data_IF_334512366063
#
_entry.id   IF_334512366063
#
_cell.length_a   1.000
_cell.length_b   1.000
_cell.length_c   1.000
_cell.angle_alpha   90.00
_cell.angle_beta   90.00
_cell.angle_gamma   90.00
#
_symmetry.space_group_name_H-M   'P 1'
#
loop_
_entity.id
_entity.type
_entity.pdbx_description
1 polymer ?
#
# COMPACT_ATOMS: atom_id res chain seq x y z
N UNK A 1 -5.48 -26.66 19.04
CA UNK A 1 -4.25 -25.56 19.12
C UNK A 1 -4.32 -26.33 17.17
N UNK A 2 -4.17 -25.09 16.36
CA UNK A 2 -3.21 -25.57 14.61
C UNK A 2 -2.10 -25.42 15.04
N UNK A 3 -1.63 -27.36 14.63
CA UNK A 3 -0.62 -27.65 14.46
C UNK A 3 0.56 -26.92 14.04
N UNK A 4 1.96 -26.24 14.40
CA UNK A 4 2.93 -25.31 13.05
C UNK A 4 3.80 -26.24 12.96
N UNK A 5 3.84 -27.60 13.46
CA UNK A 5 4.21 -28.68 13.13
C UNK A 5 4.49 -29.28 11.81
N UNK A 6 5.81 -29.40 10.82
CA UNK A 6 5.81 -28.93 9.67
C UNK A 6 5.21 -28.03 8.25
N UNK A 7 4.92 -26.80 9.37
CA UNK A 7 5.12 -25.48 8.55
C UNK A 7 5.95 -24.76 8.59
N UNK A 8 6.45 -23.88 7.34
CA UNK A 8 7.92 -23.15 7.01
C UNK A 8 6.99 -21.77 6.60
N UNK A 9 8.35 -20.82 6.61
CA UNK A 9 7.43 -19.59 6.23
C UNK A 9 6.94 -19.52 4.63
N UNK A 10 6.50 -18.71 3.74
CA UNK A 10 6.32 -18.96 2.96
C UNK A 10 7.79 -18.26 1.93
N UNK A 11 7.70 -19.24 0.78
CA UNK A 11 8.97 -19.09 0.23
C UNK A 11 8.19 -17.88 -0.96
N UNK A 12 9.43 -17.69 -1.59
CA UNK A 12 9.44 -16.87 -3.15
C UNK A 12 8.69 -17.34 -3.97
N UNK A 13 9.08 -18.79 -4.42
CA UNK A 13 8.49 -19.62 -5.44
C UNK A 13 7.28 -19.95 -5.44
N UNK A 14 7.05 -20.26 -4.11
CA UNK A 14 5.87 -20.90 -3.60
C UNK A 14 4.74 -19.35 -4.17
N UNK A 15 5.12 -18.31 -3.37
CA UNK A 15 4.22 -16.91 -3.84
C UNK A 15 4.02 -16.89 -5.11
N UNK A 16 4.95 -16.92 -6.49
CA UNK A 16 5.53 -16.59 -7.35
C UNK A 16 4.16 -17.76 -8.28
N UNK A 17 4.14 -19.07 -7.86
CA UNK A 17 2.92 -20.04 -8.59
C UNK A 17 1.77 -19.69 -8.44
N UNK A 18 1.45 -19.54 -6.84
CA UNK A 18 0.38 -18.68 -6.14
C UNK A 18 -0.63 -17.68 -7.07
N UNK A 19 0.92 -17.11 -7.19
CA UNK A 19 0.00 -15.42 -7.93
C UNK A 19 -0.10 -16.00 -9.47
N UNK A 20 0.59 -16.42 -10.11
CA UNK A 20 0.25 -17.29 -11.35
C UNK A 20 -1.55 -17.78 -11.40
N UNK A 21 -1.91 -18.35 -10.41
CA UNK A 21 -3.64 -18.38 -10.87
C UNK A 21 -4.29 -16.69 -10.45
N UNK A 22 -3.58 -15.87 -10.29
CA UNK A 22 -4.75 -14.64 -10.13
C UNK A 22 -3.70 -13.50 -10.95
N UNK A 23 -3.93 -13.85 -12.95
CA UNK A 23 -3.29 -12.83 -13.78
C UNK A 23 -4.39 -11.40 -13.38
N UNK A 24 -3.49 -10.38 -12.84
CA UNK A 24 -4.13 -9.16 -13.02
C UNK A 24 -3.94 -8.69 -14.54
N UNK A 25 -4.94 -8.03 -15.60
CA UNK A 25 -4.79 -7.78 -16.90
C UNK A 25 -3.72 -6.26 -16.61
N UNK A 26 -3.46 -6.31 -17.75
CA UNK A 26 -2.66 -5.07 -17.80
C UNK A 26 -3.11 -3.54 -17.79
N UNK A 27 -2.62 -2.88 -17.29
CA UNK A 27 -3.58 -1.71 -17.64
C UNK A 27 -3.19 -1.12 -18.74
N UNK A 28 -4.49 0.11 -19.18
CA UNK A 28 -4.68 0.23 -20.60
C UNK A 28 -3.53 1.32 -20.90
N UNK A 29 -2.83 0.67 -22.33
CA UNK A 29 -1.88 1.84 -23.16
C UNK A 29 -1.79 3.20 -22.34
N UNK A 30 -3.46 3.54 -22.77
CA UNK A 30 -3.15 4.91 -22.76
C UNK A 30 -2.89 5.76 -21.49
N UNK A 31 -3.08 4.64 -20.57
CA UNK A 31 -2.53 5.32 -19.36
C UNK A 31 -1.58 6.82 -19.12
N UNK A 32 -0.65 5.86 -19.89
CA UNK A 32 0.71 6.50 -20.08
C UNK A 32 0.59 8.18 -20.83
N UNK A 33 0.22 7.94 -21.80
CA UNK A 33 -0.39 8.99 -22.78
C UNK A 33 -1.46 9.74 -22.01
N UNK A 34 -2.14 9.53 -21.24
CA UNK A 34 -2.91 10.98 -20.52
C UNK A 34 -2.33 11.20 -19.71
N UNK A 35 -1.49 10.74 -18.43
CA UNK A 35 -0.27 11.64 -17.70
C UNK A 35 0.52 12.41 -18.51
N UNK A 36 1.23 11.93 -20.26
CA UNK A 36 2.02 13.15 -20.89
C UNK A 36 1.47 14.34 -21.19
N UNK A 37 0.02 14.05 -21.54
CA UNK A 37 -0.55 14.76 -21.96
C UNK A 37 -0.85 15.64 -21.18
N UNK A 38 -1.94 15.25 -19.70
CA UNK A 38 -1.86 16.33 -18.72
C UNK A 38 -0.50 17.28 -17.97
N UNK A 39 0.94 16.41 -18.24
CA UNK A 39 1.95 17.08 -17.94
C UNK A 39 2.00 18.47 -19.16
N UNK A 40 1.84 18.14 -20.22
CA UNK A 40 1.84 18.78 -21.09
C UNK A 40 0.82 19.92 -21.22
N UNK A 41 0.05 20.04 -20.55
CA UNK A 41 -1.43 20.78 -20.34
C UNK A 41 -0.19 22.11 -18.94
N UNK A 42 0.38 21.01 -18.06
CA UNK A 42 0.91 21.87 -17.06
C UNK A 42 1.96 22.93 -17.44
N UNK A 43 2.37 22.20 -18.36
CA UNK A 43 4.10 23.05 -19.22
C UNK A 43 3.26 24.00 -19.91
N UNK A 44 2.40 23.92 -20.42
CA UNK A 44 2.11 25.34 -21.37
C UNK A 44 1.14 26.61 -20.18
N UNK A 45 0.77 26.03 -18.98
CA UNK A 45 0.36 27.11 -18.17
C UNK A 45 1.07 27.31 -17.48
N UNK A 46 2.46 26.77 -17.35
CA UNK A 46 3.68 27.17 -16.65
C UNK A 46 4.09 28.30 -17.57
N UNK A 47 4.25 27.86 -18.49
CA UNK A 47 5.01 28.53 -19.99
C UNK A 47 4.35 30.33 -20.02
N UNK A 48 3.20 30.43 -19.55
CA UNK A 48 2.23 32.11 -19.29
C UNK A 48 2.42 32.59 -17.68
N UNK A 49 2.59 31.89 -16.94
CA UNK A 49 3.14 32.18 -15.63
C UNK A 49 3.69 30.82 -14.80
N UNK A 50 4.73 31.40 -14.55
CA UNK A 50 5.95 30.72 -14.07
C UNK A 50 5.46 29.81 -12.81
N UNK A 51 6.41 28.95 -12.40
CA UNK A 51 6.21 28.35 -10.88
C UNK A 51 6.31 29.05 -9.96
N UNK A 52 5.36 28.47 -8.77
CA UNK A 52 6.01 29.29 -7.75
C UNK A 52 6.55 28.33 -6.84
N UNK A 53 7.76 28.42 -5.76
CA UNK A 53 8.18 27.39 -4.81
C UNK A 53 7.67 26.23 -4.86
N UNK A 54 6.06 26.73 -4.24
CA UNK A 54 5.27 25.30 -4.17
C UNK A 54 4.52 24.45 -5.34
N UNK A 55 4.74 25.17 -6.16
CA UNK A 55 4.57 24.51 -7.35
C UNK A 55 5.55 24.00 -7.94
N UNK A 56 7.10 24.19 -8.13
CA UNK A 56 7.56 23.84 -8.30
C UNK A 56 8.18 22.34 -8.05
N UNK A 57 7.85 22.10 -6.41
CA UNK A 57 7.87 21.17 -5.05
C UNK A 57 6.64 20.15 -6.03
N UNK A 58 5.72 20.76 -6.31
CA UNK A 58 4.18 19.88 -6.43
C UNK A 58 5.06 19.25 -8.16
N UNK A 59 5.60 19.99 -9.14
CA UNK A 59 6.28 19.46 -10.53
C UNK A 59 7.40 18.69 -10.24
N UNK A 60 8.21 18.65 -9.77
CA UNK A 60 9.09 17.27 -9.35
C UNK A 60 8.63 16.13 -8.82
N UNK A 61 7.93 16.60 -7.62
CA UNK A 61 6.93 15.25 -7.10
C UNK A 61 5.83 14.46 -8.15
N UNK A 62 5.67 15.17 -8.94
CA UNK A 62 4.61 14.70 -10.40
C UNK A 62 5.73 14.33 -11.42
N UNK A 63 7.12 14.75 -11.47
CA UNK A 63 7.81 13.72 -12.31
C UNK A 63 8.86 12.84 -11.76
N UNK A 64 8.40 12.76 -10.25
CA UNK A 64 9.92 11.79 -9.99
C UNK A 64 9.20 10.35 -10.09
N UNK A 65 10.53 9.53 -9.84
CA UNK A 65 9.67 7.81 -10.02
C UNK A 65 9.03 7.63 -8.57
N UNK A 66 8.38 7.25 -8.73
CA UNK A 66 7.41 6.75 -7.93
C UNK A 66 8.17 5.91 -6.65
N UNK A 67 7.35 5.84 -5.52
CA UNK A 67 8.48 4.83 -4.59
C UNK A 67 8.24 3.24 -5.09
N UNK A 68 9.80 2.11 -4.63
CA UNK A 68 9.32 1.36 -5.02
C UNK A 68 7.92 -0.07 -4.24
N UNK A 69 7.94 0.82 -2.93
CA UNK A 69 7.17 -0.06 -2.34
C UNK A 69 5.46 0.30 -2.45
N UNK A 70 4.94 -0.68 -2.42
CA UNK A 70 3.40 -0.81 -2.95
C UNK A 70 2.91 -0.32 -1.96
N UNK A 71 2.95 0.21 -0.16
CA UNK A 71 2.27 0.52 0.78
C UNK A 71 2.48 2.43 0.78
N UNK A 72 3.90 2.21 -0.22
CA UNK A 72 4.15 3.50 0.13
C UNK A 72 3.23 4.57 -0.89
N UNK A 73 3.15 3.72 -1.81
CA UNK A 73 2.31 4.36 -3.10
C UNK A 73 0.50 3.67 -3.18
N UNK A 74 0.47 3.22 -2.13
CA UNK A 74 -0.96 3.32 -1.62
C UNK A 74 -1.53 4.40 -0.72
N UNK A 75 -0.41 4.67 0.22
CA UNK A 75 -0.44 5.99 1.05
C UNK A 75 -0.36 7.35 0.23
N UNK A 76 0.72 7.21 -0.41
CA UNK A 76 0.63 8.40 -1.94
C UNK A 76 -0.38 8.62 -2.42
N UNK A 77 -1.06 7.28 -3.68
CA UNK A 77 -2.43 7.88 -3.52
C UNK A 77 -3.38 8.45 -2.94
N UNK A 78 -3.71 8.02 -1.90
CA UNK A 78 -5.03 8.21 -0.95
C UNK A 78 -4.69 9.93 -0.52
N UNK A 79 -3.55 10.15 -0.25
CA UNK A 79 -2.75 11.86 -0.28
C UNK A 79 -2.91 12.51 -1.30
N UNK A 80 -3.05 11.82 -2.71
CA UNK A 80 -3.43 12.86 -3.80
C UNK A 80 -4.39 13.03 -4.08
N UNK A 81 -5.52 11.51 -4.06
CA UNK A 81 -6.77 11.71 -4.08
C UNK A 81 -7.72 12.87 -2.99
N UNK A 82 -6.73 13.45 -1.52
CA UNK A 82 -7.31 14.18 -1.04
C UNK A 82 -6.85 15.57 -1.16
N UNK A 83 -5.83 15.63 -1.70
CA UNK A 83 -5.07 16.59 -2.19
C UNK A 83 -6.44 17.45 -3.03
N UNK A 84 -6.49 16.09 -4.17
CA UNK A 84 -7.04 16.55 -5.50
C UNK A 84 -8.92 16.94 -4.79
N UNK A 85 -9.09 16.84 -4.19
CA UNK A 85 -10.91 16.64 -3.25
C UNK A 85 -10.36 18.17 -3.12
N UNK A 86 -9.56 18.50 -2.50
CA UNK A 86 -9.46 19.45 -1.88
C UNK A 86 -9.66 20.59 -2.58
N UNK A 87 -8.78 20.82 -3.81
CA UNK A 87 -8.63 21.62 -4.89
C UNK A 87 -10.22 21.50 -5.46
N UNK A 88 -11.07 20.86 -5.64
CA UNK A 88 -12.01 20.75 -6.40
C UNK A 88 -12.94 21.30 -5.32
N UNK A 89 -13.24 21.54 -3.91
CA UNK A 89 -14.11 21.92 -3.34
C UNK A 89 -14.60 23.28 -3.51
N UNK A 90 -15.81 23.48 -3.69
CA UNK A 90 -16.66 24.25 -4.04
C UNK A 90 -15.64 26.03 -3.90
N UNK A 91 -15.77 25.88 -2.62
CA UNK A 91 -15.28 26.93 -1.90
C UNK A 91 -13.90 27.61 -3.09
N UNK A 92 -12.87 26.88 -2.73
CA UNK A 92 -11.74 26.94 -3.66
C UNK A 92 -11.46 27.10 -4.84
N UNK A 93 -12.60 26.84 -5.62
CA UNK A 93 -13.08 27.30 -7.43
C UNK A 93 -12.27 28.78 -7.46
N UNK A 94 -12.29 29.13 -8.58
CA UNK A 94 -12.30 30.39 -9.05
C UNK A 94 -14.36 30.75 -9.14
N UNK A 95 -13.73 32.21 -8.65
CA UNK A 95 -15.02 32.62 -8.33
C UNK A 95 -16.20 32.88 -9.85
N UNK A 96 -15.64 32.92 -11.04
CA UNK A 96 -16.19 32.58 -12.21
C UNK A 96 -17.00 31.02 -12.09
N UNK A 97 -16.09 29.94 -11.62
CA UNK A 97 -16.64 28.43 -11.82
C UNK A 97 -17.81 28.66 -10.38
N UNK A 98 -17.29 29.67 -9.04
CA UNK A 98 -18.48 29.18 -8.17
C UNK A 98 -19.44 29.79 -8.77
N UNK A 99 -20.18 30.38 -9.45
CA UNK A 99 -20.90 31.54 -10.02
C UNK A 99 -21.86 30.97 -11.34
N UNK A 100 -21.10 30.73 -11.79
CA UNK A 100 -21.33 29.42 -13.14
C UNK A 100 -21.50 30.73 -14.38
N UNK A 101 -20.30 32.12 -14.27
CA UNK A 101 -21.02 33.08 -14.78
C UNK A 101 -21.06 32.71 -16.72
N UNK A 102 -20.59 31.66 -17.37
CA UNK A 102 -21.21 31.78 -18.37
C UNK A 102 -21.47 30.03 -18.78
N UNK A 103 -21.58 29.70 -19.61
CA UNK A 103 -22.31 28.23 -19.88
C UNK A 103 -21.42 27.53 -19.96
N UNK A 104 -19.96 27.75 -20.39
CA UNK A 104 -18.81 27.03 -20.38
C UNK A 104 -18.23 26.97 -19.02
N UNK A 105 -18.35 27.89 -18.30
CA UNK A 105 -17.81 27.70 -16.89
C UNK A 105 -19.22 26.95 -16.24
N UNK A 106 -20.11 26.36 -16.74
CA UNK A 106 -21.27 25.51 -16.23
C UNK A 106 -21.17 24.37 -16.31
N UNK A 107 -20.47 23.84 -17.95
CA UNK A 107 -20.08 22.67 -18.09
C UNK A 107 -19.19 22.30 -17.86
N UNK A 108 -17.78 23.14 -17.31
CA UNK A 108 -16.65 22.44 -16.58
C UNK A 108 -17.18 22.40 -15.04
N UNK A 109 -18.03 23.28 -14.49
CA UNK A 109 -18.13 22.87 -13.29
C UNK A 109 -18.69 21.54 -12.49
N UNK A 110 -19.77 21.05 -13.87
CA UNK A 110 -20.26 20.03 -13.92
C UNK A 110 -19.59 18.77 -14.02
N UNK A 111 -18.46 18.62 -15.20
CA UNK A 111 -17.18 17.95 -15.07
C UNK A 111 -16.72 17.76 -13.73
N UNK A 112 -15.94 19.17 -13.51
CA UNK A 112 -15.14 18.80 -12.11
C UNK A 112 -15.99 18.23 -11.01
N UNK A 113 -17.55 18.74 -10.43
CA UNK A 113 -18.87 17.80 -9.87
C UNK A 113 -18.42 16.49 -9.80
N UNK A 114 -18.41 15.77 -10.88
CA UNK A 114 -18.61 14.32 -11.77
C UNK A 114 -16.88 13.84 -10.76
N UNK A 115 -16.30 14.57 -11.42
CA UNK A 115 -14.51 13.88 -10.76
C UNK A 115 -14.94 14.05 -9.54
N UNK A 116 -15.04 14.88 -8.76
CA UNK A 116 -15.63 15.01 -7.10
C UNK A 116 -15.70 13.60 -6.70
N UNK A 117 -17.07 13.41 -6.96
CA UNK A 117 -17.76 12.40 -6.74
C UNK A 117 -16.80 10.87 -7.05
N UNK A 118 -16.32 10.83 -8.34
CA UNK A 118 -15.89 9.43 -8.25
C UNK A 118 -14.11 9.50 -7.26
N UNK A 119 -13.74 10.48 -7.08
CA UNK A 119 -12.23 10.16 -6.21
C UNK A 119 -12.88 10.25 -4.70
N UNK A 120 -14.07 10.68 -4.23
CA UNK A 120 -14.49 10.29 -3.22
C UNK A 120 -15.17 9.04 -2.75
N UNK A 121 -15.84 8.12 -4.06
CA UNK A 121 -16.03 7.38 -3.81
C UNK A 121 -14.65 6.08 -3.59
N UNK A 122 -13.86 6.68 -4.66
CA UNK A 122 -12.51 5.81 -4.70
C UNK A 122 -11.90 5.79 -3.32
N UNK A 123 -11.28 6.78 -3.20
CA UNK A 123 -10.68 7.19 -1.44
C UNK A 123 -11.36 6.77 -0.33
N UNK A 124 -13.21 6.50 -0.53
CA UNK A 124 -13.77 6.24 0.28
C UNK A 124 -13.48 4.41 0.28
N UNK A 125 -13.34 3.52 -0.59
CA UNK A 125 -12.72 2.49 -1.06
C UNK A 125 -11.37 1.92 -0.53
N UNK A 126 -10.99 2.88 -0.77
CA UNK A 126 -9.17 2.48 -0.31
C UNK A 126 -9.27 2.81 1.03
N UNK A 127 -9.52 4.00 1.14
CA UNK A 127 -9.59 3.40 3.10
C UNK A 127 -10.36 2.27 4.31
N UNK A 128 -11.77 1.87 3.19
CA UNK A 128 -12.23 0.10 3.93
C UNK A 128 -11.13 -0.76 3.44
N UNK A 129 -10.30 -0.42 2.30
CA UNK A 129 -9.62 -1.66 2.16
C UNK A 129 -8.65 -1.64 3.09
N UNK A 130 -7.80 -0.58 3.12
CA UNK A 130 -6.70 -0.17 4.36
C UNK A 130 -7.04 -0.67 5.98
N UNK A 131 -8.59 -0.25 6.18
CA UNK A 131 -8.69 -0.91 7.49
C UNK A 131 -8.94 -2.32 7.50
N UNK A 132 -9.73 -2.52 6.87
CA UNK A 132 -10.07 -4.21 6.53
C UNK A 132 -8.94 -4.80 6.54
N UNK A 133 -7.46 -4.39 5.74
CA UNK A 133 -6.34 -5.36 5.49
C UNK A 133 -5.65 -5.32 7.20
N UNK A 134 -5.94 -4.35 7.54
CA UNK A 134 -4.88 -4.14 8.86
C UNK A 134 -5.78 -5.44 9.77
N UNK A 135 -7.09 -4.81 10.12
CA UNK A 135 -7.77 -5.87 10.93
C UNK A 135 -7.29 -7.56 10.54
N UNK A 136 -7.54 -7.80 9.13
CA UNK A 136 -6.89 -9.32 8.54
C UNK A 136 -5.76 -9.87 8.99
N UNK A 137 -4.79 -8.67 8.54
CA UNK A 137 -3.29 -9.15 9.19
C UNK A 137 -3.39 -9.64 10.90
N UNK A 138 -3.80 -8.82 11.10
CA UNK A 138 -4.09 -8.62 12.72
C UNK A 138 -4.75 -10.11 13.04
N UNK A 139 -5.57 -10.21 12.54
CA UNK A 139 -6.49 -11.47 12.85
C UNK A 139 -5.69 -13.02 12.64
N UNK A 140 -5.12 -12.73 11.49
CA UNK A 140 -4.03 -13.94 10.77
C UNK A 140 -3.07 -14.20 12.03
N UNK A 141 -2.49 -13.14 12.57
CA UNK A 141 -1.56 -13.18 13.18
C UNK A 141 -2.32 -13.89 14.92
N UNK A 142 -3.47 -13.14 14.89
CA UNK A 142 -3.54 -13.83 16.43
C UNK A 142 -4.01 -15.41 16.19
N UNK A 143 -4.32 -15.99 15.38
CA UNK A 143 -4.43 -17.60 15.02
C UNK A 143 -3.21 -18.28 15.60
N UNK A 144 -2.71 -17.47 15.81
CA UNK A 144 -1.08 -18.92 15.31
C UNK A 144 -0.52 -18.19 17.23
N UNK A 145 -1.04 -17.30 18.05
CA UNK A 145 -1.07 -16.10 19.35
C UNK A 145 -1.69 -17.65 20.63
N UNK A 146 -0.73 -17.26 21.34
CA UNK A 146 -1.92 -17.81 22.35
C UNK A 146 -3.04 -17.50 22.80
N UNK A 147 -4.39 -18.37 23.33
CA UNK A 147 -5.66 -17.60 23.76
C UNK A 147 -5.81 -17.87 24.55
N UNK A 148 -4.93 -17.54 25.46
CA UNK A 148 -4.84 -17.22 26.91
C UNK A 148 -4.59 -15.52 26.87
N UNK A 149 -4.38 -15.01 28.63
CA UNK A 149 -4.48 -14.47 29.39
C UNK A 149 -3.30 -13.20 28.28
N UNK A 150 -2.56 -14.02 27.45
CA UNK A 150 -1.17 -12.96 26.76
C UNK A 150 -2.00 -12.63 25.12
N UNK A 151 -2.94 -13.18 24.73
CA UNK A 151 -3.65 -12.80 23.48
C UNK A 151 -4.27 -11.87 24.06
N UNK A 152 -4.95 -11.53 25.13
CA UNK A 152 -6.15 -10.66 25.05
C UNK A 152 -4.73 -9.46 25.82
N UNK A 153 -3.57 -9.20 26.04
CA UNK A 153 -2.50 -8.03 26.68
C UNK A 153 -2.34 -7.79 25.63
N UNK A 154 -2.26 -8.85 24.55
CA UNK A 154 -1.52 -8.13 23.09
C UNK A 154 -2.73 -7.32 22.14
N UNK A 155 -4.17 -7.89 22.42
CA UNK A 155 -5.00 -6.86 21.89
C UNK A 155 -5.24 -5.60 22.31
N UNK A 156 -4.80 -5.28 23.70
CA UNK A 156 -5.35 -4.21 24.67
C UNK A 156 -4.04 -3.70 24.13
N UNK A 157 -2.84 -4.26 24.09
CA UNK A 157 -1.52 -2.97 23.58
C UNK A 157 -1.97 -2.75 22.42
N UNK A 158 -1.95 -3.46 21.02
CA UNK A 158 -2.31 -3.01 19.77
C UNK A 158 -3.74 -1.62 19.93
N UNK A 159 -5.04 -2.05 20.49
CA UNK A 159 -6.10 -0.69 20.81
C UNK A 159 -5.66 0.82 21.39
N UNK A 160 -4.74 0.23 22.31
CA UNK A 160 -4.14 1.66 23.47
C UNK A 160 -3.27 2.23 21.89
N UNK A 161 -1.97 1.36 21.21
CA UNK A 161 -0.99 1.83 20.40
C UNK A 161 -2.24 2.45 19.15
N UNK A 162 -3.06 2.08 18.64
CA UNK A 162 -3.59 2.59 17.86
C UNK A 162 -4.81 3.74 17.83
N UNK A 163 -5.16 4.13 19.37
CA UNK A 163 -5.68 5.32 19.76
C UNK A 163 -4.99 6.46 20.47
N UNK A 164 -3.57 5.95 20.20
CA UNK A 164 -2.40 6.85 20.53
C UNK A 164 -2.03 7.27 19.28
N UNK A 165 -2.31 6.72 18.43
CA UNK A 165 -1.81 7.32 17.06
C UNK A 165 -2.95 7.89 16.22
N UNK A 166 -4.00 7.78 16.43
CA UNK A 166 -5.21 8.49 15.88
C UNK A 166 -4.70 9.91 16.67
N UNK A 167 -5.12 10.25 18.04
CA UNK A 167 -4.81 11.26 18.98
C UNK A 167 -3.76 11.97 18.35
N UNK A 168 -2.81 11.81 17.99
CA UNK A 168 -1.59 12.06 17.11
C UNK A 168 -1.81 12.72 15.49
N UNK A 169 -2.52 12.32 15.31
CA UNK A 169 -2.89 11.94 13.86
C UNK A 169 -4.21 13.29 14.17
N UNK A 170 -5.19 13.67 14.80
CA UNK A 170 -5.74 14.36 15.66
C UNK A 170 -5.77 15.76 16.09
N UNK A 171 -4.20 15.80 16.64
CA UNK A 171 -3.41 16.64 16.95
C UNK A 171 -2.94 17.24 15.69
N UNK A 172 -2.14 16.89 14.44
CA UNK A 172 -1.71 17.19 13.86
C UNK A 172 -2.84 17.86 12.84
N UNK A 173 -4.05 17.06 12.37
CA UNK A 173 -5.63 18.23 12.06
C UNK A 173 -5.65 19.46 12.88
N UNK A 174 -5.88 19.11 14.24
CA UNK A 174 -6.72 20.43 14.95
C UNK A 174 -5.19 21.92 15.47
N UNK A 175 -4.12 21.22 15.06
CA UNK A 175 -2.78 22.26 15.14
C UNK A 175 -3.10 23.19 13.56
N UNK A 176 -4.14 22.53 12.24
CA UNK A 176 -4.26 23.77 10.87
C UNK A 176 -3.00 23.07 10.48
N UNK A 177 -2.10 21.35 10.35
CA UNK A 177 -1.48 20.35 9.71
C UNK A 177 -1.75 20.40 8.05
N UNK A 178 -0.92 20.06 7.37
CA UNK A 178 -1.32 19.87 6.19
C UNK A 178 -2.27 18.79 5.91
N UNK A 179 -2.43 18.56 4.72
CA UNK A 179 -3.23 16.99 4.02
C UNK A 179 -1.41 16.38 4.12
N UNK A 180 -0.77 17.04 3.26
CA UNK A 180 0.79 16.49 3.64
C UNK A 180 1.14 16.37 5.15
N UNK A 181 1.45 16.97 5.83
CA UNK A 181 1.52 16.68 7.62
C UNK A 181 1.21 15.52 7.66
N UNK A 182 -0.04 14.97 7.92
CA UNK A 182 -0.89 14.08 8.26
C UNK A 182 -0.20 13.29 7.12
N UNK A 183 0.10 12.92 6.00
CA UNK A 183 0.08 11.48 5.37
C UNK A 183 1.62 11.40 5.71
N UNK A 184 2.75 12.53 5.83
CA UNK A 184 3.62 11.94 6.61
C UNK A 184 4.29 11.45 7.76
N UNK A 185 3.18 12.09 8.89
CA UNK A 185 2.76 11.11 10.16
C UNK A 185 2.23 10.04 9.88
N UNK A 186 0.95 9.36 9.26
CA UNK A 186 0.98 8.11 8.86
C UNK A 186 1.70 7.44 8.01
N UNK A 187 2.53 7.99 7.48
CA UNK A 187 3.91 6.86 6.85
C UNK A 187 4.67 6.76 7.88
N UNK A 188 5.17 7.13 8.66
CA UNK A 188 6.42 7.19 9.48
C UNK A 188 5.72 6.46 10.57
N UNK A 189 4.23 6.48 11.27
CA UNK A 189 3.70 5.62 12.50
C UNK A 189 3.57 4.10 11.19
N UNK A 190 3.46 4.23 10.05
CA UNK A 190 3.64 3.34 9.39
C UNK A 190 5.11 1.85 9.46
N UNK A 191 6.05 2.98 9.38
CA UNK A 191 7.31 2.52 8.92
C UNK A 191 7.62 2.07 10.67
N UNK A 192 7.36 2.69 11.51
CA UNK A 192 7.88 2.38 12.82
C UNK A 192 7.01 1.31 13.46
N UNK A 193 5.82 0.79 12.69
CA UNK A 193 4.97 -0.75 13.10
C UNK A 193 6.15 -1.63 12.18
N UNK A 194 6.60 -1.29 11.18
CA UNK A 194 7.50 -1.96 10.48
C UNK A 194 8.97 -2.52 11.21
N UNK A 195 9.65 -1.56 11.73
CA UNK A 195 10.64 -1.27 12.53
C UNK A 195 10.21 -2.27 14.07
N UNK A 196 9.50 -2.32 14.93
CA UNK A 196 8.71 -2.56 15.54
C UNK A 196 8.46 -4.40 15.72
N UNK A 197 7.92 -4.68 14.49
CA UNK A 197 7.95 -6.33 13.62
C UNK A 197 9.13 -6.45 13.35
N UNK A 198 10.36 -5.90 12.46
CA UNK A 198 11.37 -6.65 12.64
C UNK A 198 12.28 -6.92 14.11
N UNK A 199 12.18 -5.71 14.86
CA UNK A 199 12.59 -6.19 16.13
C UNK A 199 12.13 -7.63 17.11
N UNK A 200 10.53 -7.79 16.88
CA UNK A 200 10.52 -9.13 17.31
C UNK A 200 10.93 -10.12 17.02
N UNK A 201 10.90 -10.18 15.60
CA UNK A 201 11.85 -10.89 14.56
C UNK A 201 13.09 -11.41 15.29
N UNK A 202 14.02 -10.23 15.62
CA UNK A 202 15.37 -10.62 16.23
C UNK A 202 15.43 -10.76 17.25
N UNK A 203 14.63 -10.42 18.37
CA UNK A 203 13.96 -10.76 20.11
C UNK A 203 14.93 -10.07 20.36
N UNK A 204 14.77 -8.37 19.83
CA UNK A 204 15.80 -7.55 20.49
C UNK A 204 14.92 -6.38 21.29
N UNK A 205 15.53 -5.67 21.94
CA UNK A 205 14.87 -4.55 23.05
C UNK A 205 13.85 -5.06 24.06
N UNK A 206 13.25 -4.10 24.42
CA UNK A 206 11.77 -4.06 25.15
C UNK A 206 10.81 -5.49 24.70
N UNK A 207 11.04 -5.80 23.35
CA UNK A 207 10.13 -7.04 22.60
C UNK A 207 10.79 -8.32 23.18
N UNK A 208 12.24 -8.15 23.61
CA UNK A 208 12.66 -9.32 24.32
C UNK A 208 12.20 -9.64 25.26
N UNK A 209 11.24 -9.51 25.69
CA UNK A 209 10.90 -9.00 26.83
C UNK A 209 9.55 -9.75 26.79
N UNK A 210 8.80 -9.44 25.81
CA UNK A 210 7.86 -9.65 25.23
C UNK A 210 7.98 -11.46 24.83
N UNK A 211 9.11 -11.49 24.21
CA UNK A 211 9.41 -13.18 23.36
C UNK A 211 9.50 -13.65 24.77
N UNK A 212 10.04 -13.60 25.82
CA UNK A 212 10.60 -14.29 27.03
C UNK A 212 9.17 -14.09 27.91
N UNK A 213 8.08 -13.71 27.62
CA UNK A 213 6.58 -14.18 27.95
C UNK A 213 5.70 -15.00 26.99
N UNK A 214 6.28 -14.73 25.92
CA UNK A 214 5.67 -15.10 24.84
C UNK A 214 6.92 -17.00 24.53
N UNK A 215 6.65 -18.15 25.09
CA UNK A 215 7.24 -19.25 25.08
C UNK A 215 6.16 -19.72 24.58
N UNK A 216 4.72 -19.78 24.05
CA UNK A 216 4.09 -20.24 22.83
C UNK A 216 3.68 -19.85 21.38
N UNK A 217 4.46 -18.73 21.54
CA UNK A 217 4.60 -18.10 19.75
C UNK A 217 5.48 -18.98 19.28
N UNK A 218 4.61 -19.40 18.05
CA UNK A 218 5.52 -20.38 16.78
C UNK A 218 6.83 -19.71 16.49
N UNK A 219 7.62 -20.73 16.12
CA UNK A 219 9.47 -19.91 15.34
C UNK A 219 9.04 -19.76 14.01
N UNK A 220 8.32 -20.41 13.12
CA UNK A 220 8.15 -20.45 11.91
C UNK A 220 7.48 -18.59 11.93
N UNK A 221 6.61 -17.97 12.41
CA UNK A 221 5.95 -16.99 12.75
C UNK A 221 6.96 -15.66 13.06
N UNK A 222 7.87 -15.97 13.14
CA UNK A 222 9.11 -15.31 13.81
C UNK A 222 9.87 -15.52 13.10
N UNK A 223 10.30 -16.54 11.95
CA UNK A 223 10.89 -16.36 10.80
C UNK A 223 10.60 -15.43 9.97
N UNK A 224 8.84 -15.93 9.54
CA UNK A 224 8.22 -15.22 8.84
C UNK A 224 8.52 -13.31 9.20
N UNK A 225 8.09 -13.16 9.95
CA UNK A 225 8.42 -11.91 10.73
C UNK A 225 9.54 -10.97 10.07
N UNK A 226 10.73 -11.90 10.48
CA UNK A 226 12.25 -11.59 9.82
C UNK A 226 12.59 -10.95 8.50
N UNK A 227 11.63 -11.88 7.69
CA UNK A 227 11.83 -11.94 6.33
C UNK A 227 10.66 -10.84 5.74
N UNK A 228 10.18 -9.89 6.50
CA UNK A 228 8.95 -9.65 5.72
C UNK A 228 9.36 -8.20 4.96
N UNK A 229 10.97 -7.48 5.43
CA UNK A 229 11.20 -6.27 4.93
C UNK A 229 12.52 -6.85 4.71
N UNK A 230 13.07 -8.07 4.16
CA UNK A 230 13.79 -8.44 3.54
C UNK A 230 13.76 -8.42 1.19
N UNK A 231 14.58 -7.58 0.89
CA UNK A 231 14.80 -6.96 -0.15
C UNK A 231 14.60 -8.50 -1.25
N UNK A 232 15.33 -9.27 -0.87
CA UNK A 232 14.94 -10.96 -1.56
C UNK A 232 13.52 -11.69 -1.40
N UNK A 233 12.97 -11.00 0.25
CA UNK A 233 11.88 -12.19 0.65
C UNK A 233 10.69 -11.83 -0.45
N UNK A 234 10.00 -13.02 -0.02
CA UNK A 234 8.91 -13.60 -0.78
C UNK A 234 7.71 -12.41 -1.30
N UNK A 235 7.45 -11.11 -0.40
CA UNK A 235 7.31 -9.89 -0.77
C UNK A 235 7.30 -9.15 -2.00
N UNK A 236 8.93 -9.44 -2.71
CA UNK A 236 8.87 -8.85 -3.50
C UNK A 236 8.55 -9.33 -5.30
N UNK A 237 8.11 -10.64 -4.72
CA UNK A 237 7.46 -11.37 -6.22
C UNK A 237 6.22 -10.35 -6.50
N UNK A 238 5.39 -10.15 -5.79
CA UNK A 238 4.48 -9.31 -5.48
C UNK A 238 4.55 -7.92 -6.25
N UNK A 239 5.83 -6.71 -6.04
CA UNK A 239 6.22 -5.86 -6.56
C UNK A 239 6.60 -5.99 -7.63
N UNK A 240 7.37 -6.52 -8.40
CA UNK A 240 7.59 -7.35 -9.38
C UNK A 240 6.22 -7.01 -10.20
N UNK A 241 5.53 -8.17 -10.08
CA UNK A 241 4.46 -7.87 -11.00
C UNK A 241 3.31 -7.32 -10.84
N UNK A 242 3.10 -6.58 -9.71
CA UNK A 242 2.38 -5.91 -9.49
C UNK A 242 1.89 -4.42 -9.15
N UNK A 243 3.23 -4.22 -8.83
CA UNK A 243 3.84 -2.85 -8.94
C UNK A 243 3.65 -1.54 -10.08
N UNK A 244 4.46 -2.22 -11.14
CA UNK A 244 4.36 -1.66 -12.45
C UNK A 244 3.00 -0.68 -12.28
N UNK A 245 1.82 -1.71 -12.48
CA UNK A 245 0.47 -0.80 -12.64
C UNK A 245 0.18 0.19 -11.60
N UNK A 246 0.44 0.05 -10.49
CA UNK A 246 -0.22 0.73 -9.06
C UNK A 246 1.27 2.01 -9.57
N UNK A 247 2.28 1.80 -9.87
CA UNK A 247 3.71 3.29 -10.15
C UNK A 247 3.01 4.02 -11.52
N UNK A 248 2.36 2.95 -12.25
CA UNK A 248 1.75 4.18 -13.88
C UNK A 248 0.23 4.81 -13.22
N UNK A 249 -0.30 4.51 -12.68
CA UNK A 249 -1.58 5.46 -11.79
C UNK A 249 -1.22 6.40 -10.72
N UNK A 250 0.12 6.00 -9.88
CA UNK A 250 0.95 7.08 -8.72
C UNK A 250 0.88 8.24 -9.46
N UNK A 251 1.86 7.92 -11.16
CA UNK A 251 2.31 9.20 -11.82
C UNK A 251 1.24 9.59 -12.32
N UNK A 252 -0.17 9.01 -13.06
CA UNK A 252 -1.33 9.79 -13.36
C UNK A 252 -1.94 10.61 -12.90
N UNK A 253 -2.35 9.99 -11.05
CA UNK A 253 -3.07 11.02 -9.91
C UNK A 253 -1.68 12.49 -9.92
N UNK A 254 -1.06 12.13 -9.77
CA UNK A 254 0.30 13.12 -9.81
C UNK A 254 0.07 14.18 -10.84
N UNK A 255 -0.24 13.52 -11.71
CA UNK A 255 -0.28 14.28 -13.12
C UNK A 255 -1.69 15.71 -13.54
N UNK A 256 -2.36 14.40 -12.73
CA UNK A 256 -4.04 15.11 -12.51
C UNK A 256 -3.90 16.08 -11.46
N UNK A 257 -3.30 16.10 -10.58
CA UNK A 257 -3.02 17.32 -9.09
C UNK A 257 -1.99 18.53 -9.66
N UNK A 258 -1.05 18.08 -10.55
CA UNK A 258 -0.54 19.19 -10.66
C UNK A 258 -1.30 20.28 -12.13
N UNK A 259 -1.90 19.05 -13.16
CA UNK A 259 -2.96 20.19 -13.87
C UNK A 259 -3.72 20.57 -12.83
N UNK A 260 -4.85 19.99 -12.54
CA UNK A 260 -5.43 20.72 -11.56
C UNK A 260 -5.81 21.79 -11.12
N UNK A 261 -4.10 21.92 -10.09
CA UNK A 261 -3.88 23.16 -9.09
C UNK A 261 -3.49 24.50 -10.06
N UNK A 262 -2.65 24.00 -11.44
CA UNK A 262 -2.34 25.47 -12.51
C UNK A 262 -3.44 26.00 -12.80
N UNK A 263 -4.54 24.73 -13.48
CA UNK A 263 -5.44 25.39 -14.04
C UNK A 263 -6.29 26.03 -13.52
N UNK A 264 -7.01 25.94 -12.05
CA UNK A 264 -7.59 26.51 -11.49
C UNK A 264 -6.72 27.98 -10.55
N UNK A 265 -5.88 27.66 -10.53
CA UNK A 265 -5.00 28.94 -9.86
C UNK A 265 -4.65 30.16 -11.11
N UNK A 266 -4.94 29.88 -12.19
CA UNK A 266 -4.31 30.27 -13.09
C UNK A 266 -5.62 30.43 -14.02
N UNK A 267 -6.70 30.26 -13.85
CA UNK A 267 -7.94 30.29 -14.40
C UNK A 267 -8.47 31.77 -14.79
N UNK A 268 -8.56 32.81 -14.55
CA UNK A 268 -8.69 33.87 -14.66
C UNK A 268 -7.59 34.72 -15.87
N UNK A 269 -6.51 33.92 -15.86
CA UNK A 269 -5.54 33.95 -16.98
C UNK A 269 -5.57 33.14 -17.99
N UNK A 270 -6.21 31.87 -18.06
CA UNK A 270 -6.37 30.81 -19.05
C UNK A 270 -7.68 30.21 -18.85
N UNK A 271 -8.16 30.39 -19.23
CA UNK A 271 -9.75 29.60 -19.36
C UNK A 271 -9.46 28.29 -19.63
N UNK A 272 -9.83 27.37 -18.91
CA UNK A 272 -9.88 25.65 -18.91
C UNK A 272 -10.29 25.38 -20.58
N UNK A 273 -10.08 24.78 -21.30
CA UNK A 273 -10.09 24.83 -22.83
C UNK A 273 -11.65 23.24 -22.76
N UNK A 274 -12.63 23.10 -23.88
CA UNK A 274 -13.00 22.11 -23.68
C UNK A 274 -12.55 20.65 -24.09
N UNK A 275 -11.46 20.78 -24.48
CA UNK A 275 -10.63 19.47 -24.51
C UNK A 275 -9.53 19.00 -23.79
N UNK A 276 -9.44 20.39 -22.96
CA UNK A 276 -8.60 20.10 -21.47
C UNK A 276 -9.21 19.61 -20.93
N UNK A 277 -10.59 19.92 -20.22
CA UNK A 277 -11.40 19.05 -19.32
C UNK A 277 -11.89 17.85 -19.43
N UNK A 278 -12.00 17.75 -20.92
CA UNK A 278 -12.45 16.21 -21.44
C UNK A 278 -11.37 15.21 -20.69
N UNK A 279 -9.99 15.73 -21.25
CA UNK A 279 -8.26 15.13 -20.59
C UNK A 279 -8.74 14.95 -19.43
N UNK A 280 -8.88 15.66 -18.62
CA UNK A 280 -8.84 15.56 -17.59
C UNK A 280 -10.15 14.69 -16.87
N UNK A 281 -11.11 14.51 -17.32
CA UNK A 281 -12.42 14.07 -17.07
C UNK A 281 -12.03 12.55 -16.80
N UNK A 282 -11.09 12.22 -18.23
CA UNK A 282 -10.97 10.58 -18.79
C UNK A 282 -10.08 10.23 -17.97
N UNK A 283 -8.34 11.14 -17.61
CA UNK A 283 -7.57 10.66 -16.87
C UNK A 283 -8.43 10.01 -15.46
N UNK A 284 -9.22 11.28 -14.67
CA UNK A 284 -9.91 10.63 -13.19
C UNK A 284 -10.94 9.52 -13.57
N UNK A 285 -11.33 9.10 -14.77
CA UNK A 285 -12.42 7.89 -14.72
C UNK A 285 -11.36 6.87 -15.04
N UNK A 286 -10.31 6.42 -16.01
CA UNK A 286 -9.36 5.46 -15.78
C UNK A 286 -8.59 5.33 -14.74
N UNK A 287 -8.56 6.45 -13.97
CA UNK A 287 -7.62 5.97 -12.50
C UNK A 287 -8.45 5.33 -11.78
N UNK A 288 -9.49 5.59 -11.43
CA UNK A 288 -10.72 5.13 -10.75
C UNK A 288 -11.04 4.05 -11.03
N UNK A 289 -11.51 3.56 -12.08
CA UNK A 289 -11.38 2.40 -12.55
C UNK A 289 -10.67 1.31 -12.41
N UNK A 290 -8.76 1.77 -12.85
CA UNK A 290 -7.66 0.96 -13.02
C UNK A 290 -7.70 0.78 -11.72
N UNK A 291 -7.33 1.89 -10.71
CA UNK A 291 -7.19 1.88 -8.62
C UNK A 291 -8.39 1.15 -8.02
N UNK A 292 -9.97 0.98 -8.90
CA UNK A 292 -10.11 -0.04 -7.94
C UNK A 292 -10.01 -1.27 -8.55
N UNK A 293 -9.81 -1.92 -9.72
CA UNK A 293 -9.44 -3.21 -9.97
C UNK A 293 -8.41 -3.46 -9.42
N UNK A 294 -7.19 -2.87 -8.95
CA UNK A 294 -5.78 -2.75 -8.37
C UNK A 294 -6.76 -3.39 -6.86
N UNK A 295 -6.82 -2.12 -6.44
CA UNK A 295 -7.57 -2.74 -4.67
C UNK A 295 -8.25 -3.83 -4.66
N UNK A 296 -9.62 -4.44 -5.33
CA UNK A 296 -10.27 -5.00 -5.38
C UNK A 296 -8.89 -6.81 -5.32
N UNK A 297 -8.21 -6.71 -6.42
CA UNK A 297 -7.43 -7.41 -6.76
C UNK A 297 -6.49 -8.16 -5.72
N UNK A 298 -6.03 -6.90 -5.12
CA UNK A 298 -4.76 -6.73 -4.05
C UNK A 298 -5.46 -7.65 -2.73
N UNK A 299 -6.71 -7.10 -2.72
CA UNK A 299 -7.90 -7.70 -1.36
C UNK A 299 -8.26 -8.77 -1.49
N UNK A 300 -8.61 -9.58 -3.37
CA UNK A 300 -8.69 -11.03 -2.63
C UNK A 300 -7.09 -11.44 -3.11
N UNK A 301 -6.68 -11.50 -3.47
CA UNK A 301 -5.52 -12.10 -3.70
C UNK A 301 -4.62 -12.20 -2.49
N UNK A 302 -4.05 -11.67 -1.75
CA UNK A 302 -2.97 -10.83 -0.93
C UNK A 302 -3.71 -11.70 0.88
N UNK A 303 -5.26 -11.12 0.55
CA UNK A 303 -5.46 -11.73 1.91
C UNK A 303 -5.64 -13.05 2.26
N UNK A 304 -5.98 -14.00 0.85
CA UNK A 304 -6.28 -15.39 0.74
C UNK A 304 -4.44 -15.89 0.89
N UNK A 305 -3.10 -15.06 0.58
CA UNK A 305 -2.02 -15.62 0.37
C UNK A 305 -1.57 -16.81 1.27
N UNK A 306 -1.46 -17.77 1.15
CA UNK A 306 -1.06 -18.27 2.70
C UNK A 306 0.53 -17.78 3.21
N UNK A 307 0.62 -16.84 4.63
CA UNK A 307 1.69 -16.94 5.54
C UNK A 307 2.96 -18.10 5.84
N UNK A 308 2.03 -18.94 6.02
CA UNK A 308 2.67 -20.45 5.98
C UNK A 308 2.39 -21.50 5.22
N UNK A 309 3.45 -22.76 4.35
CA UNK A 309 3.21 -23.96 3.62
C UNK A 309 4.34 -24.88 4.36
N UNK A 310 3.53 -26.08 3.86
CA UNK A 310 4.33 -27.01 4.53
C UNK A 310 5.36 -27.32 4.12
N UNK A 311 6.55 -28.00 4.21
CA UNK A 311 7.76 -28.01 4.19
C UNK A 311 8.00 -28.80 2.82
N UNK A 312 6.99 -29.65 2.54
CA UNK A 312 7.41 -30.05 1.10
C UNK A 312 6.76 -28.88 0.18
N UNK A 313 5.82 -28.25 -0.06
CA UNK A 313 5.48 -27.14 -0.59
C UNK A 313 6.45 -25.86 -1.00
N UNK A 314 7.84 -26.17 -0.11
CA UNK A 314 8.79 -25.34 0.07
C UNK A 314 9.66 -25.50 -0.52
N UNK A 315 8.95 -27.02 -1.12
CA UNK A 315 10.39 -27.58 -1.77
C UNK A 315 12.02 -28.22 -0.70
N UNK A 316 11.41 -28.37 0.44
CA UNK A 316 12.53 -29.30 1.01
C UNK A 316 11.48 -30.66 0.69
N UNK A 317 12.67 -31.54 -0.38
CA UNK A 317 12.40 -32.92 -0.27
C UNK A 317 11.86 -33.41 0.70
N UNK A 318 10.63 -34.26 0.46
CA UNK A 318 10.47 -35.42 1.05
C UNK A 318 11.35 -36.49 0.79
N UNK A 319 12.83 -36.28 1.35
CA UNK A 319 13.42 -37.20 1.72
C UNK A 319 12.51 -37.98 2.30
N UNK A 320 11.47 -39.16 2.05
CA UNK A 320 11.88 -40.33 2.97
C UNK A 320 12.87 -40.75 3.55
N UNK A 321 12.57 -40.48 4.83
CA UNK A 321 13.93 -41.53 5.54
C UNK A 321 14.31 -42.99 5.11
N UNK A 322 14.41 -43.20 3.46
CA UNK A 322 15.02 -44.53 3.28
C UNK A 322 16.56 -44.57 3.48
N UNK A 323 16.80 -44.91 4.85
CA UNK A 323 17.92 -45.61 5.63
C UNK A 323 19.32 -44.78 5.99
N UNK A 324 18.91 -44.58 7.00
CA UNK A 324 19.37 -44.40 8.17
C UNK A 324 19.22 -45.30 9.22
N UNK A 325 19.66 -45.81 10.25
CA UNK A 325 19.30 -46.97 10.91
C UNK A 325 20.67 -46.56 12.09
N UNK A 326 20.47 -45.57 12.90
CA UNK A 326 21.27 -45.48 14.29
C UNK A 326 21.31 -46.60 14.83
N UNK A 327 22.39 -47.76 14.80
CA UNK A 327 22.53 -48.46 15.74
C UNK A 327 23.64 -47.93 17.10
N UNK A 328 23.36 -48.23 17.83
CA UNK A 328 24.08 -47.76 19.46
C UNK A 328 24.70 -48.81 19.47
N UNK A 329 26.17 -49.06 19.59
CA UNK A 329 27.03 -50.33 19.29
C UNK A 329 27.87 -49.70 21.21
N UNK A 330 27.74 -50.54 21.96
CA UNK A 330 28.31 -50.56 23.47
C UNK A 330 29.70 -50.59 23.66
N UNK A 331 30.33 -49.53 24.72
CA UNK A 331 31.45 -50.15 24.21
C UNK A 331 31.80 -51.91 24.52
N UNK A 332 33.13 -51.82 23.90
CA UNK A 332 33.79 -53.42 23.87
C UNK A 332 33.05 -54.26 22.59
N UNK A 333 31.39 -53.55 21.94
CA UNK A 333 31.40 -54.75 20.98
C UNK A 333 31.52 -54.43 19.73
N UNK A 334 31.82 -55.20 18.56
CA UNK A 334 32.32 -54.97 17.62
C UNK A 334 30.36 -55.19 16.46
N UNK A 335 29.92 -54.70 16.05
CA UNK A 335 28.64 -54.51 15.05
C UNK A 335 29.37 -55.16 13.36
N UNK A 336 28.75 -55.91 12.77
CA UNK A 336 28.70 -56.27 11.37
C UNK A 336 27.66 -55.54 10.76
N UNK A 337 28.13 -54.92 9.56
CA UNK A 337 26.99 -54.26 8.54
C UNK A 337 26.62 -55.57 7.63
N UNK A 338 25.85 -56.14 7.29
CA UNK A 338 25.39 -57.07 6.45
C UNK A 338 25.67 -56.19 5.23
N UNK A 339 26.18 -56.74 4.01
CA UNK A 339 26.64 -56.27 2.38
C UNK A 339 25.11 -56.65 1.61
#
# INVERSE_FOLDING_TARGET
MTTTEGLVPITRDYLARYYDKYPLPPIPDGVTALSARLRALSAELAAASPFSPEEEHLKQEASGVPAHKIDENMWKNREQMEEILFLLNKSRRPVALQQKSTPEDAEIVSTLDDCETKLKEMLKKLEQFQLKNADNVFNTVMTYMPQDFRGTLIRQQRERSERNKQAEVDAVVSAGGSIHDRYALLWKQQMDRRVQLAQLGSATGVYKTLVRYLVGVPQVLLDFIRQINDANGPMEVQRERYGPALYTLTKLVLAVRLYLHLSLARYGQKKIGKDDIAVLQQAVVIYTEEFGKFTTFIGEVFVNAPFFISAEDAGADSRKNDEYRETIIPAGKTHEVPF
#
